data_IF_634290832677
#
_entry.id   IF_634290832677
#
_cell.length_a   1.000
_cell.length_b   1.000
_cell.length_c   1.000
_cell.angle_alpha   90.00
_cell.angle_beta   90.00
_cell.angle_gamma   90.00
#
_symmetry.space_group_name_H-M   'P 1'
#
loop_
_entity.id
_entity.type
_entity.pdbx_description
1 polymer ?
#
# COMPACT_ATOMS: atom_id res chain seq x y z
N UNK A 1 -2.15 -4.74 -11.86
CA UNK A 1 -1.68 -5.47 -10.61
C UNK A 1 0.00 -4.85 -10.58
N UNK A 2 0.62 -4.11 -9.42
CA UNK A 2 1.89 -3.57 -9.28
C UNK A 2 2.33 -3.82 -7.75
N UNK A 3 3.42 -4.18 -7.48
CA UNK A 3 4.04 -4.30 -6.19
C UNK A 3 4.41 -2.50 -5.59
N UNK A 4 4.50 -2.40 -4.45
CA UNK A 4 5.08 -1.13 -4.14
C UNK A 4 5.64 -1.53 -2.61
N UNK A 5 6.42 -1.81 -2.38
CA UNK A 5 7.39 -1.03 -1.23
C UNK A 5 7.00 -0.11 -0.25
N UNK A 6 6.61 -0.45 0.56
CA UNK A 6 5.84 0.12 2.13
C UNK A 6 6.70 0.52 3.64
N UNK A 7 7.68 1.30 4.02
CA UNK A 7 8.05 1.75 4.87
C UNK A 7 7.17 2.22 6.41
N UNK A 8 7.03 1.22 6.90
CA UNK A 8 5.51 1.14 7.73
C UNK A 8 6.01 1.91 9.07
N UNK A 9 6.95 1.84 9.33
CA UNK A 9 7.07 2.20 10.58
C UNK A 9 8.38 3.51 10.73
N UNK A 10 8.44 3.96 9.52
CA UNK A 10 8.95 5.07 8.81
C UNK A 10 8.25 6.38 9.37
N UNK A 11 9.43 7.18 10.27
CA UNK A 11 8.57 8.82 10.62
C UNK A 11 8.79 9.87 9.37
N UNK A 12 8.10 10.62 9.98
CA UNK A 12 7.75 12.26 8.48
C UNK A 12 9.03 12.32 7.97
N UNK A 13 9.22 12.75 6.61
CA UNK A 13 10.57 13.37 6.19
C UNK A 13 11.03 14.82 6.60
N UNK A 14 9.63 15.37 6.73
CA UNK A 14 10.05 17.31 7.27
C UNK A 14 9.48 17.48 8.74
N UNK A 15 9.84 17.19 9.26
CA UNK A 15 9.62 18.31 10.84
C UNK A 15 9.45 19.75 10.37
N UNK A 16 8.48 20.33 10.73
CA UNK A 16 8.05 21.90 10.00
C UNK A 16 8.33 22.35 11.34
N UNK A 17 9.53 22.13 12.32
CA UNK A 17 10.00 22.62 13.30
C UNK A 17 10.75 24.08 13.15
N UNK A 18 10.48 25.24 13.53
CA UNK A 18 11.23 26.36 13.74
C UNK A 18 12.80 25.68 14.59
N UNK A 19 13.14 24.77 15.03
CA UNK A 19 14.23 24.37 15.76
C UNK A 19 14.44 23.03 15.34
N UNK A 20 16.06 23.32 14.82
CA UNK A 20 16.56 21.77 14.73
C UNK A 20 16.37 20.89 15.38
N UNK A 21 15.64 19.74 15.14
CA UNK A 21 15.23 18.63 16.16
C UNK A 21 16.53 17.84 15.38
N UNK A 22 17.06 17.14 16.17
CA UNK A 22 18.08 15.77 15.71
C UNK A 22 17.41 14.77 15.16
N UNK A 23 17.70 14.39 14.01
CA UNK A 23 17.11 14.09 12.54
C UNK A 23 16.73 12.38 13.10
N UNK A 24 15.93 12.25 13.35
CA UNK A 24 14.96 10.76 14.02
C UNK A 24 15.51 9.63 12.77
N UNK A 25 16.34 8.56 13.69
CA UNK A 25 17.20 7.61 12.58
C UNK A 25 15.59 6.98 12.27
N UNK A 26 15.62 7.09 10.84
CA UNK A 26 14.94 6.40 9.84
C UNK A 26 14.80 5.06 9.72
N UNK A 27 14.14 4.65 11.16
CA UNK A 27 13.59 3.02 10.51
C UNK A 27 12.91 2.62 8.98
N UNK A 28 14.20 1.98 8.32
CA UNK A 28 13.73 1.76 7.17
C UNK A 28 13.81 0.37 6.87
N UNK A 29 12.48 -0.19 8.09
CA UNK A 29 12.19 -1.55 7.64
C UNK A 29 10.73 -1.22 6.84
N UNK A 30 10.69 -2.59 5.82
CA UNK A 30 9.84 -2.34 4.79
C UNK A 30 9.07 -3.70 4.72
N UNK A 31 7.81 -3.62 4.14
CA UNK A 31 7.40 -4.64 3.23
C UNK A 31 7.00 -4.42 2.25
N UNK A 32 6.44 -5.19 1.08
CA UNK A 32 6.41 -4.82 -0.18
C UNK A 32 4.68 -5.78 -0.01
N UNK A 33 4.39 -4.66 -0.72
CA UNK A 33 2.59 -4.68 -0.75
C UNK A 33 2.25 -4.89 -2.10
N UNK A 34 1.54 -5.82 -3.39
CA UNK A 34 0.83 -5.90 -4.06
C UNK A 34 -0.13 -5.69 -3.96
N UNK A 35 -0.82 -4.72 -5.11
CA UNK A 35 -2.03 -4.50 -5.02
C UNK A 35 -2.53 -4.65 -6.16
N UNK A 36 -3.86 -5.12 -6.56
CA UNK A 36 -4.97 -5.03 -7.81
C UNK A 36 -6.04 -4.90 -8.02
N UNK A 37 -6.67 -4.06 -9.06
CA UNK A 37 -7.94 -3.64 -8.89
C UNK A 37 -8.39 -3.47 -10.09
N UNK A 38 -9.94 -3.63 -10.15
CA UNK A 38 -10.30 -3.48 -11.66
C UNK A 38 -10.32 -2.09 -12.27
N UNK A 39 -11.17 -1.92 -13.51
CA UNK A 39 -10.99 -0.77 -14.16
C UNK A 39 -11.74 0.25 -13.64
N UNK A 40 -12.87 -0.01 -13.15
CA UNK A 40 -14.04 0.74 -12.42
C UNK A 40 -13.53 1.07 -11.03
N UNK A 41 -13.03 0.36 -10.21
CA UNK A 41 -12.92 0.10 -8.68
C UNK A 41 -13.74 -0.20 -8.20
N UNK A 42 -15.11 -1.18 -9.10
CA UNK A 42 -15.64 -1.94 -8.57
C UNK A 42 -14.98 -2.96 -7.48
N UNK A 43 -14.72 -3.85 -7.86
CA UNK A 43 -13.54 -4.73 -7.21
C UNK A 43 -12.05 -4.78 -6.96
N UNK A 44 -11.61 -5.16 -6.30
CA UNK A 44 -10.13 -4.96 -5.58
C UNK A 44 -9.80 -6.45 -4.86
N UNK A 45 -8.53 -7.28 -5.36
CA UNK A 45 -8.35 -8.36 -5.04
C UNK A 45 -7.75 -7.89 -3.98
N UNK A 46 -7.35 -9.06 -2.67
CA UNK A 46 -7.10 -8.67 -1.48
C UNK A 46 -5.33 -8.52 -1.60
N UNK A 47 -4.51 -7.51 -0.86
CA UNK A 47 -3.57 -7.34 -0.82
C UNK A 47 -2.45 -8.52 -1.06
N UNK A 48 -1.74 -8.82 -1.32
CA UNK A 48 -0.58 -10.17 -1.25
C UNK A 48 0.54 -8.68 -0.22
N UNK A 49 1.20 -9.74 0.92
CA UNK A 49 1.67 -9.11 1.45
C UNK A 49 3.28 -9.63 1.01
N UNK A 50 4.67 -9.03 1.64
CA UNK A 50 5.63 -10.10 0.95
C UNK A 50 6.17 -9.43 2.25
N UNK A 51 7.45 -10.36 3.19
CA UNK A 51 8.11 -10.02 4.45
C UNK A 51 9.25 -10.84 3.97
N UNK A 52 10.35 -10.65 4.90
CA UNK A 52 11.77 -11.42 5.33
C UNK A 52 11.42 -12.59 6.41
N UNK A 53 10.37 -12.51 7.18
CA UNK A 53 10.22 -13.78 7.93
C UNK A 53 9.28 -14.76 7.49
N UNK A 54 9.12 -15.55 7.72
CA UNK A 54 8.18 -16.93 7.49
C UNK A 54 7.05 -16.51 8.90
N UNK A 55 7.78 -16.08 9.88
CA UNK A 55 6.70 -15.86 10.98
C UNK A 55 6.66 -14.93 11.57
N UNK A 56 6.69 -13.76 10.95
CA UNK A 56 6.93 -12.39 12.15
C UNK A 56 6.71 -12.55 13.71
N UNK A 57 7.45 -12.22 14.36
CA UNK A 57 7.07 -12.04 16.05
C UNK A 57 5.70 -11.30 16.20
N UNK A 58 5.73 -10.53 15.88
CA UNK A 58 3.97 -10.21 15.87
C UNK A 58 2.95 -10.86 15.67
N UNK A 59 3.12 -11.85 14.83
CA UNK A 59 2.07 -12.88 14.99
C UNK A 59 1.56 -13.72 15.62
N UNK A 60 2.39 -13.85 16.84
CA UNK A 60 2.14 -14.49 18.11
C UNK A 60 1.78 -16.04 17.67
N UNK A 61 3.15 -16.53 17.17
CA UNK A 61 2.73 -18.20 16.83
C UNK A 61 1.88 -18.58 15.87
N UNK A 62 0.80 -17.49 15.44
CA UNK A 62 -0.29 -17.95 13.68
C UNK A 62 0.27 -18.12 12.88
N UNK A 63 -0.26 -18.27 11.88
CA UNK A 63 0.34 -18.02 10.06
C UNK A 63 -0.52 -16.90 9.92
N UNK A 64 -0.02 -16.64 9.17
CA UNK A 64 -0.52 -15.02 8.17
C UNK A 64 -2.14 -15.18 7.45
N UNK A 65 -2.58 -17.12 7.33
CA UNK A 65 -4.14 -17.33 6.68
C UNK A 65 -4.98 -17.44 7.85
N UNK A 66 -4.24 -17.50 9.05
CA UNK A 66 -5.44 -17.45 10.17
C UNK A 66 -5.69 -16.12 10.91
N UNK A 67 -4.18 -15.25 10.75
CA UNK A 67 -4.64 -13.71 10.71
C UNK A 67 -5.76 -12.95 9.59
N UNK A 68 -6.16 -13.84 8.61
CA UNK A 68 -6.38 -13.37 6.97
C UNK A 68 -5.46 -12.18 6.33
N UNK A 69 -4.59 -12.86 6.07
CA UNK A 69 -4.07 -12.24 5.25
C UNK A 69 -3.09 -13.33 4.16
N UNK A 70 -2.98 -12.54 2.93
CA UNK A 70 -2.11 -13.65 1.87
C UNK A 70 -0.70 -13.06 2.27
N UNK A 71 0.32 -13.64 2.72
CA UNK A 71 1.38 -13.31 3.20
C UNK A 71 2.21 -14.41 2.70
N UNK A 72 3.25 -14.30 1.77
CA UNK A 72 4.84 -15.05 1.60
C UNK A 72 5.98 -14.32 1.99
N UNK A 73 6.81 -15.29 2.70
CA UNK A 73 8.52 -14.74 2.93
C UNK A 73 9.56 -15.09 2.37
N UNK A 74 10.22 -14.05 1.70
CA UNK A 74 11.24 -14.43 0.93
C UNK A 74 12.64 -13.68 1.40
N UNK A 75 13.90 -14.20 1.73
CA UNK A 75 14.98 -13.26 2.49
C UNK A 75 15.08 -11.70 1.57
N UNK A 76 14.64 -11.37 -0.04
CA UNK A 76 14.64 -10.22 -0.34
C UNK A 76 13.62 -9.21 0.21
N UNK A 77 12.12 -10.07 0.22
CA UNK A 77 10.98 -9.34 0.57
C UNK A 77 10.51 -8.22 -0.92
N UNK A 78 10.83 -9.02 -1.85
CA UNK A 78 9.85 -8.45 -3.02
C UNK A 78 9.77 -9.81 -3.60
N UNK A 79 8.66 -9.12 -4.40
CA UNK A 79 8.30 -9.97 -5.92
C UNK A 79 9.41 -10.95 -6.17
N UNK A 80 8.98 -12.50 -6.99
CA UNK A 80 9.87 -13.02 -7.21
C UNK A 80 8.65 -14.12 -8.45
N UNK A 81 9.51 -14.45 -9.54
CA UNK A 81 8.80 -15.32 -10.39
C UNK A 81 8.24 -16.69 -9.44
N UNK A 82 8.84 -17.06 -9.04
CA UNK A 82 7.97 -18.42 -8.26
C UNK A 82 6.64 -18.07 -6.98
N UNK A 83 6.94 -17.06 -6.63
CA UNK A 83 5.41 -16.17 -5.36
C UNK A 83 4.65 -15.79 -6.73
N UNK A 84 5.06 -15.05 -7.84
CA UNK A 84 3.80 -14.35 -8.63
C UNK A 84 3.40 -15.35 -9.21
N UNK A 85 3.47 -16.44 -9.57
CA UNK A 85 3.55 -17.65 -10.24
C UNK A 85 2.19 -18.37 -9.32
N UNK A 86 2.79 -18.67 -7.89
CA UNK A 86 1.60 -19.49 -7.07
C UNK A 86 0.99 -18.39 -6.60
N UNK A 87 1.01 -17.27 -6.62
CA UNK A 87 -0.28 -16.17 -6.46
C UNK A 87 -0.94 -16.40 -7.70
N UNK A 88 -0.35 -16.58 -8.59
CA UNK A 88 -1.37 -16.20 -10.14
C UNK A 88 -2.17 -17.53 -10.07
N UNK A 89 -1.78 -18.86 -10.04
CA UNK A 89 -2.22 -20.22 -10.31
C UNK A 89 -3.67 -20.19 -8.84
N UNK A 90 -3.31 -19.49 -7.79
CA UNK A 90 -4.48 -19.55 -6.66
C UNK A 90 -5.38 -18.75 -7.08
N UNK A 91 -4.84 -17.71 -7.56
CA UNK A 91 -6.17 -16.43 -8.43
C UNK A 91 -6.70 -17.40 -9.29
N UNK A 92 -6.30 -17.80 -10.40
CA UNK A 92 -6.65 -18.83 -11.25
C UNK A 92 -8.34 -19.58 -10.59
N UNK A 93 -7.60 -20.56 -9.74
CA UNK A 93 -9.01 -21.52 -9.00
C UNK A 93 -9.90 -20.56 -8.20
N UNK A 94 -9.59 -19.01 -7.66
CA UNK A 94 -10.84 -18.19 -6.82
C UNK A 94 -11.53 -17.87 -8.48
N UNK A 95 -11.04 -17.83 -9.00
CA UNK A 95 -11.70 -17.14 -10.13
C UNK A 95 -13.19 -18.35 -10.82
N UNK A 96 -12.27 -19.44 -11.38
CA UNK A 96 -12.67 -20.84 -11.78
C UNK A 96 -14.02 -20.98 -10.43
N UNK A 97 -13.82 -21.01 -9.07
CA UNK A 97 -14.72 -21.12 -8.23
C UNK A 97 -15.87 -20.11 -8.48
N UNK A 98 -15.42 -19.11 -8.61
CA UNK A 98 -16.57 -17.89 -8.49
C UNK A 98 -17.40 -17.92 -10.06
N UNK A 99 -16.61 -18.53 -10.98
CA UNK A 99 -17.36 -18.81 -12.40
C UNK A 99 -16.89 -17.66 -12.99
N UNK A 100 -15.96 -16.42 -12.69
CA UNK A 100 -15.55 -15.38 -13.18
C UNK A 100 -14.27 -15.85 -14.28
N UNK A 101 -14.56 -14.50 -15.42
CA UNK A 101 -12.69 -14.81 -16.00
C UNK A 101 -12.25 -13.37 -16.04
N UNK A 102 -11.05 -13.36 -15.90
CA UNK A 102 -10.86 -11.56 -15.62
C UNK A 102 -9.57 -11.69 -16.63
N UNK A 103 -9.16 -10.23 -17.28
CA UNK A 103 -7.53 -9.96 -17.93
C UNK A 103 -6.96 -9.14 -16.63
N UNK A 104 -5.44 -9.76 -16.02
CA UNK A 104 -4.47 -9.10 -15.69
C UNK A 104 -3.70 -9.16 -16.10
N UNK A 105 -3.36 -7.01 -16.03
CA UNK A 105 -2.47 -6.62 -16.63
C UNK A 105 -1.41 -6.55 -15.54
N UNK A 106 -0.50 -6.38 -16.54
CA UNK A 106 1.31 -6.30 -15.11
C UNK A 106 1.90 -5.83 -16.14
N UNK A 107 3.47 -5.16 -15.08
CA UNK A 107 4.05 -4.57 -16.33
C UNK A 107 5.35 -5.61 -16.49
N UNK A 108 6.30 -5.24 -17.37
CA UNK A 108 7.05 -6.50 -17.75
C UNK A 108 8.30 -6.67 -17.00
N UNK A 109 8.45 -6.93 -15.80
CA UNK A 109 8.98 -7.21 -14.59
C UNK A 109 9.79 -8.71 -15.03
N UNK A 110 10.57 -9.15 -14.79
CA UNK A 110 11.15 -10.57 -14.72
C UNK A 110 10.73 -11.28 -12.98
N UNK A 111 10.50 -10.68 -12.53
CA UNK A 111 9.46 -11.22 -11.20
C UNK A 111 7.79 -11.66 -11.90
N UNK A 112 7.75 -11.39 -13.41
CA UNK A 112 6.18 -11.56 -13.79
C UNK A 112 6.26 -13.09 -14.84
N UNK A 113 7.68 -13.44 -15.08
CA UNK A 113 8.37 -14.28 -16.08
C UNK A 113 7.02 -15.79 -14.80
N UNK A 114 6.29 -16.20 -16.03
CA UNK A 114 4.88 -17.13 -15.57
C UNK A 114 5.71 -18.93 -16.25
N UNK A 115 6.70 -18.37 -17.65
CA UNK A 115 7.17 -19.73 -17.62
C UNK A 115 5.88 -20.30 -18.45
N UNK A 116 5.96 -21.38 -18.98
CA UNK A 116 5.00 -22.57 -19.75
C UNK A 116 3.57 -23.12 -18.53
N UNK A 117 2.93 -21.45 -17.74
CA UNK A 117 1.72 -21.27 -17.47
C UNK A 117 0.39 -21.18 -18.16
N UNK A 118 -0.31 -22.08 -18.22
CA UNK A 118 -1.70 -22.07 -18.64
C UNK A 118 -2.59 -21.82 -17.82
N UNK A 119 -3.31 -20.82 -17.50
CA UNK A 119 -4.17 -20.63 -16.96
C UNK A 119 -5.90 -20.50 -17.55
N UNK A 120 -7.01 -20.98 -16.89
CA UNK A 120 -8.41 -21.15 -17.80
C UNK A 120 -9.24 -19.99 -17.62
N UNK A 121 -9.40 -18.84 -16.48
CA UNK A 121 -9.82 -18.26 -15.97
C UNK A 121 -9.23 -16.47 -15.68
N UNK A 122 -8.01 -16.30 -15.49
CA UNK A 122 -7.29 -15.60 -15.88
C UNK A 122 -6.21 -15.63 -17.28
N UNK A 123 -6.30 -14.37 -17.86
CA UNK A 123 -6.15 -14.29 -18.82
C UNK A 123 -4.68 -13.34 -18.17
N UNK A 124 -3.69 -13.53 -18.88
CA UNK A 124 -2.52 -12.80 -18.41
C UNK A 124 -1.73 -11.45 -19.25
N UNK A 125 -1.84 -10.18 -19.03
CA UNK A 125 -1.64 -9.71 -20.52
C UNK A 125 -0.29 -8.73 -19.79
N UNK A 126 0.79 -8.37 -20.40
CA UNK A 126 1.98 -7.51 -20.05
C UNK A 126 1.93 -6.28 -20.82
N UNK A 127 1.85 -5.10 -20.19
CA UNK A 127 2.01 -3.63 -20.77
C UNK A 127 3.66 -3.73 -21.49
N UNK A 128 3.43 -2.78 -22.57
CA UNK A 128 4.51 -2.58 -23.45
C UNK A 128 6.03 -2.37 -22.37
N UNK A 129 7.13 -2.79 -23.20
CA UNK A 129 8.19 -2.24 -22.03
C UNK A 129 8.53 -0.50 -22.21
N UNK A 130 9.39 -0.38 -20.79
CA UNK A 130 9.03 1.31 -20.67
C UNK A 130 7.75 2.13 -20.29
N UNK A 131 6.90 1.16 -20.21
CA UNK A 131 5.47 2.18 -19.94
C UNK A 131 4.49 2.50 -18.64
N UNK A 132 5.56 2.01 -17.47
CA UNK A 132 5.74 2.12 -16.15
C UNK A 132 4.47 3.35 -15.65
N UNK A 133 5.07 4.68 -16.30
CA UNK A 133 4.90 6.11 -15.81
C UNK A 133 3.36 6.50 -17.24
N UNK A 134 3.22 5.60 -18.25
CA UNK A 134 1.95 6.57 -19.07
C UNK A 134 0.90 5.49 -18.79
N UNK A 135 0.76 3.92 -18.87
CA UNK A 135 0.03 2.85 -18.62
C UNK A 135 -0.39 2.30 -17.73
N UNK A 136 0.80 2.34 -16.42
CA UNK A 136 0.29 1.39 -15.59
C UNK A 136 -0.76 2.32 -14.41
N UNK A 137 -1.73 2.15 -14.14
CA UNK A 137 -2.55 2.85 -13.61
C UNK A 137 -2.38 2.74 -12.24
N UNK A 138 -1.91 1.76 -11.45
CA UNK A 138 -1.39 1.48 -10.10
C UNK A 138 -0.45 2.83 -9.92
N UNK A 139 0.29 2.90 -10.95
CA UNK A 139 1.40 3.96 -10.51
C UNK A 139 1.03 4.85 -11.43
N UNK A 140 -0.42 5.38 -12.05
CA UNK A 140 -0.64 6.39 -12.58
C UNK A 140 -1.20 7.39 -11.41
N UNK A 141 -1.52 6.83 -10.20
CA UNK A 141 -1.66 7.26 -8.75
C UNK A 141 -2.62 6.36 -7.40
N UNK A 142 -3.02 5.44 -7.60
CA UNK A 142 -3.78 4.61 -6.88
C UNK A 142 -2.37 4.34 -5.64
N UNK A 143 -1.34 4.06 -5.66
CA UNK A 143 -0.19 3.36 -5.35
C UNK A 143 0.02 5.02 -4.27
N UNK A 144 0.28 5.49 -4.98
CA UNK A 144 0.12 7.17 -4.30
C UNK A 144 -0.75 7.37 -3.24
N UNK A 145 -2.19 7.66 -3.66
CA UNK A 145 -3.17 7.30 -3.03
C UNK A 145 -3.15 6.69 -1.52
N UNK A 146 -2.98 4.94 -2.00
CA UNK A 146 -2.96 4.22 -0.77
C UNK A 146 -1.52 4.42 0.33
N UNK A 147 -0.51 5.05 -0.12
CA UNK A 147 0.57 5.79 0.52
C UNK A 147 0.52 6.87 1.43
N UNK A 148 -0.50 7.68 0.88
CA UNK A 148 -0.92 8.63 1.64
C UNK A 148 -2.19 8.74 2.86
N UNK A 149 -3.09 7.52 2.06
CA UNK A 149 -3.77 7.07 2.99
C UNK A 149 -3.17 6.17 4.59
N UNK A 150 -2.58 5.70 3.47
CA UNK A 150 -1.73 4.88 4.80
C UNK A 150 -0.83 5.86 6.08
N UNK A 151 -0.38 7.05 5.46
CA UNK A 151 0.31 8.32 6.13
C UNK A 151 -0.48 8.68 7.39
N UNK A 152 -1.28 9.01 6.81
CA UNK A 152 -2.95 9.42 7.43
C UNK A 152 -2.94 8.96 8.73
N UNK A 153 -3.66 7.60 8.36
CA UNK A 153 -3.70 6.63 9.61
C UNK A 153 -2.53 6.41 10.60
N UNK A 154 -1.30 6.38 10.32
CA UNK A 154 -0.01 6.35 11.21
C UNK A 154 -0.12 7.84 12.08
N UNK A 155 -0.37 8.82 11.29
CA UNK A 155 -0.16 10.41 12.10
C UNK A 155 -1.51 10.21 13.01
N UNK A 156 -2.53 10.12 12.93
CA UNK A 156 -4.00 9.75 13.73
C UNK A 156 -3.43 8.97 14.58
N UNK A 157 -2.93 7.70 14.27
CA UNK A 157 -2.48 6.60 15.66
C UNK A 157 -1.76 7.65 16.58
N UNK A 158 -0.47 7.89 15.80
CA UNK A 158 0.57 8.74 17.02
C UNK A 158 -0.06 9.81 17.35
N UNK A 159 -0.60 10.32 17.13
CA UNK A 159 -1.45 11.87 18.25
C UNK A 159 -2.64 11.35 19.23
N UNK A 160 -3.45 9.83 18.70
CA UNK A 160 -4.05 9.28 19.97
C UNK A 160 -3.09 8.35 20.97
N UNK A 161 -1.98 8.55 20.82
CA UNK A 161 -1.00 7.74 21.98
C UNK A 161 -0.31 8.72 22.23
N UNK A 162 -0.07 10.07 21.92
CA UNK A 162 0.35 11.53 22.72
C UNK A 162 -0.59 12.17 23.26
N UNK A 163 -1.81 12.41 23.19
CA UNK A 163 -2.84 12.43 23.96
C UNK A 163 -3.51 11.14 24.93
N UNK A 164 -3.59 9.84 24.85
CA UNK A 164 -3.11 9.20 26.61
C UNK A 164 -2.45 9.42 27.04
N UNK A 165 -1.36 10.11 27.23
CA UNK A 165 -0.26 10.20 28.01
C UNK A 165 0.63 8.65 28.01
N UNK A 166 0.40 8.28 27.14
CA UNK A 166 1.33 6.80 27.41
C UNK A 166 2.78 7.50 27.10
N UNK A 167 3.73 6.92 28.43
CA UNK A 167 5.23 7.12 28.34
C UNK A 167 5.61 6.67 27.67
N UNK A 168 5.80 7.47 26.56
CA UNK A 168 6.37 7.05 25.08
C UNK A 168 8.09 7.79 24.53
N UNK A 169 9.19 7.00 24.93
CA UNK A 169 10.34 7.16 24.59
C UNK A 169 9.85 8.08 22.95
N UNK A 170 11.10 9.21 23.56
CA UNK A 170 11.19 9.66 21.84
C UNK A 170 12.03 8.56 21.03
N UNK A 171 11.80 8.55 19.79
CA UNK A 171 11.96 7.53 18.73
C UNK A 171 10.71 6.52 18.72
N UNK A 172 10.02 6.00 19.68
CA UNK A 172 8.80 4.69 20.01
C UNK A 172 7.73 5.47 19.40
N UNK A 173 7.27 6.36 18.77
CA UNK A 173 6.13 7.07 19.01
C UNK A 173 5.71 6.32 17.20
N UNK A 174 6.43 6.32 16.54
CA UNK A 174 6.21 5.83 14.95
C UNK A 174 6.26 4.18 15.12
N UNK A 175 6.83 3.72 15.70
CA UNK A 175 6.98 2.46 15.88
C UNK A 175 6.05 1.36 15.78
N UNK A 176 5.42 0.77 14.62
CA UNK A 176 4.16 0.44 14.17
C UNK A 176 4.71 -1.37 13.31
N UNK A 177 4.02 -2.19 14.34
CA UNK A 177 4.76 -3.40 14.01
C UNK A 177 3.98 -4.09 12.65
N UNK A 178 4.36 -5.45 11.96
CA UNK A 178 4.59 -5.48 10.79
C UNK A 178 2.70 -6.06 10.65
N UNK A 179 2.14 -6.48 11.77
CA UNK A 179 0.86 -7.17 11.86
C UNK A 179 -0.12 -5.87 11.34
N UNK A 180 0.29 -4.99 12.46
CA UNK A 180 -0.72 -3.72 12.64
C UNK A 180 -0.65 -2.98 11.44
N UNK A 181 0.74 -2.75 10.44
CA UNK A 181 1.05 -2.29 9.09
C UNK A 181 0.05 -3.19 8.29
N UNK A 182 -0.05 -4.13 8.07
CA UNK A 182 -0.47 -5.30 7.32
C UNK A 182 -2.55 -4.88 7.43
N UNK A 183 -2.95 -4.60 8.99
CA UNK A 183 -4.66 -4.60 9.20
C UNK A 183 -4.38 -3.43 8.64
N UNK A 184 -4.00 -2.29 8.58
CA UNK A 184 -4.31 -0.62 8.41
C UNK A 184 -4.14 -0.88 6.46
N UNK A 185 -3.21 -1.04 6.15
CA UNK A 185 -3.07 -1.64 4.12
C UNK A 185 -4.15 -2.54 4.05
N UNK A 186 -5.11 -3.81 4.71
CA UNK A 186 -6.32 -4.07 4.30
C UNK A 186 -7.57 -3.25 4.39
N UNK A 187 -7.32 -2.57 5.35
CA UNK A 187 -8.08 -1.28 5.79
C UNK A 187 -8.73 -0.33 4.90
N UNK A 188 -7.24 0.26 4.39
CA UNK A 188 -7.00 1.11 3.84
C UNK A 188 -7.16 0.70 1.86
N UNK A 189 -7.05 -0.65 1.31
CA UNK A 189 -7.23 -0.81 0.48
C UNK A 189 -9.04 -1.07 0.17
N UNK A 190 -9.43 -1.94 0.90
CA UNK A 190 -10.75 -1.91 0.98
C UNK A 190 -11.82 -0.47 1.08
N UNK A 191 -11.13 0.94 2.09
CA UNK A 191 -11.52 1.98 1.62
C UNK A 191 -11.19 2.96 0.26
N UNK A 192 -10.09 1.98 -0.39
CA UNK A 192 -10.26 2.68 -1.63
C UNK A 192 -10.78 2.49 -2.80
N UNK A 193 -11.78 0.83 -3.23
CA UNK A 193 -12.29 -0.03 -3.48
C UNK A 193 -13.50 0.77 -3.89
N UNK A 194 -14.29 1.51 -4.99
CA UNK A 194 -15.51 2.10 -5.01
C UNK A 194 -14.96 4.00 -5.45
N UNK A 195 -14.07 4.04 -4.76
CA UNK A 195 -13.50 5.53 -4.80
C UNK A 195 -12.97 6.24 -6.88
N UNK A 196 -13.46 7.27 -7.04
CA UNK A 196 -13.45 7.55 -8.47
C UNK A 196 -11.71 7.68 -8.68
N UNK A 197 -10.65 7.06 -7.47
CA UNK A 197 -9.40 7.36 -7.99
C UNK A 197 -8.71 6.54 -8.65
N UNK A 198 -9.43 4.98 -8.72
CA UNK A 198 -9.23 4.46 -9.60
C UNK A 198 -9.35 4.50 -10.79
N UNK A 199 -10.88 4.33 -10.90
CA UNK A 199 -11.09 4.91 -12.57
C UNK A 199 -10.67 6.29 -12.78
N UNK A 200 -10.40 7.14 -12.27
CA UNK A 200 -9.45 8.19 -12.88
C UNK A 200 -8.41 7.82 -13.76
N UNK A 201 -7.27 6.91 -12.60
CA UNK A 201 -6.33 6.33 -13.03
C UNK A 201 -6.29 5.82 -14.52
N UNK A 202 -7.21 4.61 -14.40
CA UNK A 202 -7.48 4.19 -15.57
C UNK A 202 -7.79 4.59 -16.45
N UNK A 203 -8.34 5.76 -16.37
CA UNK A 203 -8.70 6.33 -17.49
C UNK A 203 -8.00 7.44 -18.44
N UNK A 204 -7.13 7.89 -17.45
CA UNK A 204 -5.60 8.68 -17.44
C UNK A 204 -4.68 7.80 -18.16
N UNK A 205 -4.36 6.55 -18.07
CA UNK A 205 -3.48 5.58 -18.56
C UNK A 205 -4.03 5.02 -20.00
N UNK A 206 -5.64 5.55 -20.46
CA UNK A 206 -5.84 5.09 -21.70
C UNK A 206 -6.34 4.03 -22.08
N UNK A 207 -6.45 2.92 -21.01
CA UNK A 207 -6.20 1.36 -21.09
C UNK A 207 -7.65 1.08 -21.34
N UNK A 208 -8.64 2.39 -20.29
CA UNK A 208 -10.31 2.33 -20.33
C UNK A 208 -10.27 3.47 -21.48
N UNK A 209 -10.93 3.04 -22.75
CA UNK A 209 -11.30 4.06 -23.75
C UNK A 209 -12.45 4.04 -23.26
N UNK A 210 -13.12 4.93 -22.14
CA UNK A 210 -14.56 5.78 -22.80
C UNK A 210 -14.09 7.03 -23.07
N UNK A 211 -14.53 7.25 -24.60
CA UNK A 211 -14.83 8.74 -25.21
C UNK A 211 -14.55 9.89 -24.63
N UNK A 212 -13.12 10.85 -24.89
CA UNK A 212 -13.04 12.02 -24.49
C UNK A 212 -14.15 12.86 -23.65
N UNK A 213 -14.46 12.60 -22.85
CA UNK A 213 -15.08 14.08 -22.50
C UNK A 213 -14.20 14.86 -21.33
N UNK A 214 -13.74 15.80 -21.75
CA UNK A 214 -12.55 16.79 -21.17
C UNK A 214 -13.54 17.79 -19.61
N UNK A 215 -14.39 16.82 -19.13
CA UNK A 215 -14.79 17.50 -17.99
C UNK A 215 -14.35 16.58 -16.37
N UNK A 216 -13.29 16.72 -15.87
CA UNK A 216 -13.09 17.36 -14.78
C UNK A 216 -11.98 17.47 -14.39
N UNK A 217 -10.89 18.85 -14.43
CA UNK A 217 -10.05 19.29 -13.56
C UNK A 217 -10.50 20.13 -12.20
N UNK A 218 -11.25 18.74 -11.29
CA UNK A 218 -11.24 19.45 -10.07
C UNK A 218 -9.95 19.21 -9.52
N UNK A 219 -9.12 20.80 -9.21
CA UNK A 219 -8.41 21.39 -8.33
C UNK A 219 -8.71 20.74 -6.74
N UNK A 220 -7.63 19.51 -6.57
CA UNK A 220 -7.46 18.80 -5.24
C UNK A 220 -7.08 19.88 -4.39
N UNK A 221 -7.87 20.78 -3.27
CA UNK A 221 -7.17 21.18 -2.10
C UNK A 221 -6.08 20.92 -1.50
N UNK A 222 -5.06 21.21 -1.08
CA UNK A 222 -3.90 20.68 -0.38
C UNK A 222 -3.84 21.51 0.70
N UNK A 223 -4.69 22.12 1.18
CA UNK A 223 -5.31 22.68 2.65
C UNK A 223 -5.01 22.11 4.08
N UNK A 224 -5.36 20.61 4.26
CA UNK A 224 -5.80 20.26 5.55
C UNK A 224 -4.67 19.11 6.27
N UNK A 225 -3.67 18.66 5.48
CA UNK A 225 -2.52 18.16 5.71
C UNK A 225 -1.39 18.96 6.84
N UNK A 226 -1.35 20.38 6.78
CA UNK A 226 -0.70 20.97 7.48
C UNK A 226 -0.91 20.96 8.94
N UNK A 227 -2.56 21.32 9.41
CA UNK A 227 -3.24 21.45 10.75
C UNK A 227 -2.25 19.95 11.17
N UNK A 228 -2.14 19.00 11.57
CA UNK A 228 -2.61 17.77 11.89
C UNK A 228 -0.74 17.59 12.37
N UNK A 229 -0.01 17.83 11.31
CA UNK A 229 1.27 17.50 11.75
C UNK A 229 1.81 18.86 12.57
N UNK A 230 1.05 19.99 12.65
CA UNK A 230 1.30 20.87 13.33
C UNK A 230 1.11 20.93 14.96
N UNK A 231 0.26 20.18 15.03
CA UNK A 231 -0.84 20.14 15.92
C UNK A 231 0.11 19.08 16.69
N UNK A 232 0.52 17.86 16.25
CA UNK A 232 1.13 17.09 17.07
C UNK A 232 2.82 17.56 17.66
N UNK A 233 3.34 18.42 16.71
CA UNK A 233 4.11 18.91 17.14
C UNK A 233 4.11 19.85 18.11
N UNK A 234 3.40 20.36 18.34
CA UNK A 234 3.07 21.42 19.45
C UNK A 234 2.78 20.92 20.80
N UNK A 235 2.11 19.89 20.86
CA UNK A 235 1.67 18.81 21.94
C UNK A 235 3.16 17.88 22.22
N UNK A 236 3.94 17.41 21.54
CA UNK A 236 4.98 16.82 21.85
C UNK A 236 5.95 17.96 22.83
N UNK A 237 5.86 19.14 22.46
CA UNK A 237 6.72 20.11 23.22
C UNK A 237 6.17 20.88 24.16
N UNK A 238 4.97 20.97 24.15
CA UNK A 238 4.07 21.40 25.51
C UNK A 238 4.32 20.08 26.88
N UNK A 239 4.46 18.80 26.46
CA UNK A 239 4.84 17.90 27.64
C UNK A 239 5.89 18.04 28.10
N UNK A 240 6.75 18.16 26.97
CA UNK A 240 8.34 18.37 27.59
C UNK A 240 8.65 19.77 28.67
N UNK A 241 7.84 20.42 28.58
CA UNK A 241 7.84 22.08 29.70
C UNK A 241 7.10 21.40 30.83
N UNK A 242 6.65 20.37 30.74
CA UNK A 242 5.71 20.14 32.12
C UNK A 242 6.22 19.28 33.18
N UNK A 243 8.01 18.97 32.48
CA UNK A 243 8.91 18.11 33.51
C UNK A 243 9.98 19.04 33.55
#
# INVERSE_FOLDING_TARGET
MDETGLCYAMAPACSICTRSARRVKKTKIRITIALTANADGSDALPPLFLGRAKQPYCFKKRSASQLGFEYKANQKAWMMGQVFREWLLNRDRDMRAAGRTILLLVDNASSHYIGEIVCTNVRLEFLPPNTTASLQPMDAGIIAEFKRAYRRKQLRWVYDKIKRADQIKKGDVYKVDQLQAMKWSKEIWQELQGKATIENCFRHTGIVFNGVDERSKKETSYSLDVEVEDIILRTADLHLSAL
#
